data_IF_364089393995
#
_entry.id   IF_364089393995
#
_cell.length_a   1.000
_cell.length_b   1.000
_cell.length_c   1.000
_cell.angle_alpha   90.00
_cell.angle_beta   90.00
_cell.angle_gamma   90.00
#
_symmetry.space_group_name_H-M   'P 1'
#
loop_
_entity.id
_entity.type
_entity.pdbx_description
1 polymer ?
#
# COMPACT_ATOMS: atom_id res chain seq x y z
N UNK A 1 -83.68 -33.88 -1.39
CA UNK A 1 -82.95 -32.32 -1.64
C UNK A 1 -82.43 -31.95 -0.97
N UNK A 2 -81.15 -32.20 -0.76
CA UNK A 2 -79.43 -31.70 -0.05
C UNK A 2 -78.85 -30.55 -0.32
N UNK A 3 -79.04 -29.07 0.00
CA UNK A 3 -78.52 -27.89 -0.44
C UNK A 3 -77.27 -27.90 -0.19
N UNK A 4 -75.73 -28.12 -0.90
CA UNK A 4 -74.46 -28.34 -0.07
C UNK A 4 -74.32 -26.06 -0.44
N UNK A 5 -74.00 -25.86 0.82
CA UNK A 5 -73.75 -24.87 0.75
C UNK A 5 -71.96 -24.34 0.64
N UNK A 6 -71.56 -23.10 -0.38
CA UNK A 6 -70.32 -23.35 -0.64
C UNK A 6 -69.32 -22.33 0.01
N UNK A 7 -68.65 -23.13 0.54
CA UNK A 7 -67.42 -22.59 1.57
C UNK A 7 -66.05 -21.55 0.56
N UNK A 8 -66.97 -21.14 -0.44
CA UNK A 8 -65.35 -20.79 -1.19
C UNK A 8 -65.37 -19.25 -0.99
N UNK A 9 -65.88 -18.67 -0.25
CA UNK A 9 -65.54 -16.96 0.05
C UNK A 9 -64.97 -16.15 0.69
N UNK A 10 -64.71 -17.27 1.81
CA UNK A 10 -63.98 -16.73 3.05
C UNK A 10 -61.64 -16.86 3.12
N UNK A 11 -61.69 -17.58 1.56
CA UNK A 11 -60.35 -17.54 1.41
C UNK A 11 -59.32 -16.46 0.91
N UNK A 12 -60.12 -15.51 0.06
CA UNK A 12 -59.44 -14.31 -0.26
C UNK A 12 -59.61 -13.27 0.58
N UNK A 13 -59.98 -12.71 1.60
CA UNK A 13 -60.10 -11.83 2.47
C UNK A 13 -59.19 -12.34 3.59
N UNK A 14 -58.17 -13.95 3.32
CA UNK A 14 -57.02 -13.40 4.45
C UNK A 14 -55.85 -13.09 3.97
N UNK A 15 -55.74 -13.22 2.59
CA UNK A 15 -54.01 -12.80 2.01
C UNK A 15 -54.54 -11.45 1.59
N UNK A 16 -55.52 -10.77 1.68
CA UNK A 16 -55.00 -8.86 1.44
C UNK A 16 -55.12 -8.44 3.50
N UNK A 17 -54.79 -9.31 4.20
CA UNK A 17 -54.18 -8.33 5.87
C UNK A 17 -52.87 -8.89 5.84
N UNK A 18 -52.09 -9.86 5.24
CA UNK A 18 -50.60 -10.22 5.34
C UNK A 18 -49.88 -8.82 4.48
N UNK A 19 -50.23 -8.06 3.54
CA UNK A 19 -49.79 -7.57 2.97
C UNK A 19 -49.56 -5.65 3.28
N UNK A 20 -49.92 -5.51 4.27
CA UNK A 20 -49.72 -4.67 5.16
C UNK A 20 -49.07 -3.97 6.26
N UNK A 21 -48.01 -5.45 6.13
CA UNK A 21 -46.96 -5.56 7.52
C UNK A 21 -45.74 -5.34 6.50
N UNK A 22 -45.81 -4.49 5.57
CA UNK A 22 -43.99 -3.99 5.08
C UNK A 22 -44.10 -3.00 4.79
N UNK A 23 -44.44 -1.85 5.45
CA UNK A 23 -44.09 -0.37 5.40
C UNK A 23 -43.73 0.61 6.63
N UNK A 24 -42.67 0.24 7.08
CA UNK A 24 -41.99 1.28 8.18
C UNK A 24 -40.76 1.05 9.06
N UNK A 25 -39.87 0.68 7.72
CA UNK A 25 -38.59 0.89 8.15
C UNK A 25 -38.33 2.17 7.53
N UNK A 26 -38.22 3.14 8.49
CA UNK A 26 -37.62 4.62 8.15
C UNK A 26 -36.37 4.01 7.73
N UNK A 27 -36.01 4.92 6.85
CA UNK A 27 -34.28 4.93 6.18
C UNK A 27 -33.77 5.49 7.57
N UNK A 28 -32.77 4.15 7.85
CA UNK A 28 -31.93 4.57 8.77
C UNK A 28 -30.84 5.33 8.10
N UNK A 29 -31.21 6.67 9.04
CA UNK A 29 -30.17 8.01 8.72
C UNK A 29 -28.93 7.35 8.32
N UNK A 30 -28.28 7.18 6.60
CA UNK A 30 -26.91 7.44 6.64
C UNK A 30 -26.38 7.95 8.35
N UNK A 31 -25.97 7.26 8.67
CA UNK A 31 -24.77 7.28 9.70
C UNK A 31 -23.46 7.81 8.70
N UNK A 32 -23.27 9.17 8.86
CA UNK A 32 -22.08 9.58 8.40
C UNK A 32 -20.99 7.97 7.80
N UNK A 33 -20.89 7.62 6.17
CA UNK A 33 -19.82 6.45 6.26
C UNK A 33 -18.49 7.48 6.86
N UNK A 34 -17.83 7.13 7.33
CA UNK A 34 -16.62 7.66 7.49
C UNK A 34 -15.83 7.53 6.38
N UNK A 35 -15.24 8.48 5.92
CA UNK A 35 -14.88 8.71 4.36
C UNK A 35 -13.83 7.54 4.28
N UNK A 36 -14.01 7.16 3.59
CA UNK A 36 -12.56 6.01 4.16
C UNK A 36 -11.81 6.35 3.39
N UNK A 37 -10.87 6.47 4.68
CA UNK A 37 -9.52 7.24 4.57
C UNK A 37 -8.89 6.60 3.27
N UNK A 38 -8.57 7.70 2.64
CA UNK A 38 -7.30 7.31 1.05
C UNK A 38 -6.08 7.07 1.69
N UNK A 39 -5.71 5.80 1.54
CA UNK A 39 -3.97 5.61 2.40
C UNK A 39 -3.18 4.94 0.96
N UNK A 40 -2.05 4.82 1.40
CA UNK A 40 -1.56 3.48 1.05
C UNK A 40 -0.83 2.73 1.83
N UNK A 41 -1.59 1.22 1.87
CA UNK A 41 -1.41 0.23 2.57
C UNK A 41 -0.82 -1.02 2.29
N UNK A 42 -0.51 -1.46 3.46
CA UNK A 42 0.47 -3.17 2.99
C UNK A 42 -0.42 -3.80 2.63
N UNK A 43 -0.21 -4.49 1.49
CA UNK A 43 -0.70 -5.75 1.00
C UNK A 43 -0.48 -7.40 0.99
N UNK A 44 -1.29 -7.78 1.47
CA UNK A 44 -1.03 -9.02 1.59
C UNK A 44 -1.68 -10.14 0.65
N UNK A 45 -0.96 -10.64 -0.60
CA UNK A 45 -1.47 -11.61 -1.56
C UNK A 45 -2.40 -12.82 -0.86
N UNK A 46 -3.52 -13.14 -1.28
CA UNK A 46 -4.16 -14.14 -1.18
C UNK A 46 -3.31 -15.45 -1.46
N UNK A 47 -3.87 -16.61 -1.27
CA UNK A 47 -3.04 -17.88 -1.99
C UNK A 47 -3.17 -18.33 -3.33
N UNK A 48 -4.00 -17.75 -4.06
CA UNK A 48 -3.82 -17.88 -5.47
C UNK A 48 -2.83 -16.72 -5.93
N UNK A 49 -2.57 -15.79 -5.83
CA UNK A 49 -1.57 -14.52 -5.88
C UNK A 49 -0.53 -14.94 -5.46
N UNK A 50 -0.23 -15.59 -4.27
CA UNK A 50 1.10 -16.18 -3.85
C UNK A 50 1.66 -17.07 -4.99
N UNK A 51 0.50 -18.10 -5.72
CA UNK A 51 1.17 -19.05 -6.18
C UNK A 51 1.69 -18.37 -7.61
N UNK A 52 1.01 -17.44 -8.35
CA UNK A 52 1.32 -16.70 -9.29
C UNK A 52 2.31 -15.76 -9.56
N UNK A 53 3.05 -15.52 -8.26
CA UNK A 53 3.95 -14.60 -7.86
C UNK A 53 5.32 -15.39 -7.57
N UNK A 54 4.73 -16.71 -7.08
CA UNK A 54 6.32 -17.78 -6.85
C UNK A 54 6.52 -17.96 -8.51
N UNK A 55 5.47 -18.40 -9.42
CA UNK A 55 5.80 -18.86 -11.09
C UNK A 55 6.70 -17.25 -11.27
N UNK A 56 6.99 -16.45 -11.11
CA UNK A 56 7.63 -15.24 -11.52
C UNK A 56 8.91 -15.00 -10.55
N UNK A 57 9.35 -16.27 -9.50
CA UNK A 57 10.01 -15.94 -8.67
C UNK A 57 10.15 -15.07 -7.43
N UNK A 58 8.89 -14.04 -7.43
CA UNK A 58 8.97 -13.12 -6.44
C UNK A 58 8.08 -14.31 -5.30
N UNK A 59 8.70 -13.80 -4.18
CA UNK A 59 8.88 -14.81 -2.85
C UNK A 59 8.08 -13.53 -1.84
N UNK A 60 7.30 -14.30 -1.11
CA UNK A 60 7.22 -13.21 0.30
C UNK A 60 8.31 -12.65 0.60
N UNK A 61 9.30 -13.07 1.18
CA UNK A 61 10.95 -13.07 1.14
C UNK A 61 11.48 -12.32 0.53
N UNK A 62 11.30 -11.92 -0.59
CA UNK A 62 12.49 -10.69 -1.34
C UNK A 62 10.90 -9.80 -1.36
N UNK A 63 9.72 -10.07 -1.90
CA UNK A 63 8.68 -9.03 -2.65
C UNK A 63 7.93 -8.62 -1.38
N UNK A 64 7.37 -7.21 -1.16
CA UNK A 64 6.63 -6.84 -0.12
C UNK A 64 5.51 -6.01 -1.82
N UNK A 65 4.66 -5.34 -1.17
CA UNK A 65 3.32 -5.62 -1.68
C UNK A 65 2.54 -4.09 -0.81
N UNK A 66 1.83 -3.15 -1.48
CA UNK A 66 1.28 -2.05 -1.08
C UNK A 66 0.29 -1.40 -1.79
N UNK A 67 -1.05 -1.50 -1.32
CA UNK A 67 -2.35 -0.83 -2.55
C UNK A 67 -1.86 0.75 -2.00
N UNK A 68 -2.77 0.99 -3.00
CA UNK A 68 -3.15 2.44 -2.89
C UNK A 68 -4.41 2.96 -3.44
N UNK A 69 -5.47 3.53 -2.64
CA UNK A 69 -6.64 4.43 -3.41
C UNK A 69 -6.32 6.19 -3.22
N UNK A 70 -6.68 7.01 -4.25
CA UNK A 70 -6.33 8.28 -3.91
C UNK A 70 -7.48 9.57 -3.89
N UNK A 71 -7.80 9.72 -2.82
CA UNK A 71 -8.95 11.02 -2.95
C UNK A 71 -9.30 11.13 -3.73
N UNK A 72 -8.59 12.30 -4.77
CA UNK A 72 -8.90 13.03 -5.77
C UNK A 72 -8.22 13.16 -6.54
N UNK A 73 -8.85 13.75 -7.68
CA UNK A 73 -7.82 13.65 -8.77
C UNK A 73 -6.14 14.03 -8.45
N UNK A 74 -5.36 13.52 -9.46
CA UNK A 74 -3.96 14.12 -9.07
C UNK A 74 -2.88 13.95 -10.34
N UNK A 75 -2.23 14.74 -10.96
CA UNK A 75 -1.45 15.00 -11.94
C UNK A 75 -0.80 13.89 -12.20
N UNK A 76 -0.25 13.27 -10.86
CA UNK A 76 1.09 12.32 -10.83
C UNK A 76 1.58 11.82 -9.43
N UNK A 77 1.18 10.73 -9.67
CA UNK A 77 2.19 9.49 -9.02
C UNK A 77 3.78 8.96 -9.05
N UNK A 78 4.30 8.97 -7.83
CA UNK A 78 6.27 9.08 -7.96
C UNK A 78 6.23 8.02 -6.95
N UNK A 79 7.01 7.29 -7.43
CA UNK A 79 7.77 6.15 -6.57
C UNK A 79 9.33 6.62 -6.45
N UNK A 80 9.83 7.04 -5.49
CA UNK A 80 11.14 7.39 -5.62
C UNK A 80 12.00 6.91 -4.71
N UNK A 81 13.21 6.31 -5.32
CA UNK A 81 14.18 5.20 -4.59
C UNK A 81 15.24 6.15 -4.10
N UNK A 82 15.91 6.98 -3.15
CA UNK A 82 16.97 7.49 -2.41
C UNK A 82 17.85 6.51 -1.78
N UNK A 83 19.07 7.33 -1.81
CA UNK A 83 19.98 6.84 -0.75
C UNK A 83 20.62 8.00 -0.17
N UNK A 84 20.69 7.58 0.96
CA UNK A 84 21.44 8.61 2.16
C UNK A 84 23.02 8.70 1.64
N UNK A 85 23.30 9.62 1.34
CA UNK A 85 24.44 10.37 1.21
C UNK A 85 25.49 10.55 2.43
N UNK A 86 26.50 10.65 2.47
CA UNK A 86 27.32 10.67 3.87
C UNK A 86 27.46 11.82 4.20
N UNK A 87 26.41 13.12 3.70
CA UNK A 87 26.68 14.22 3.85
C UNK A 87 25.00 14.96 4.76
N UNK A 88 24.93 12.83 5.28
CA UNK A 88 23.20 12.76 6.22
C UNK A 88 21.80 13.84 4.87
N UNK A 89 22.47 13.54 3.37
CA UNK A 89 21.13 14.03 2.81
C UNK A 89 20.42 12.46 1.61
N UNK A 90 19.36 13.09 1.55
CA UNK A 90 18.71 12.16 0.73
C UNK A 90 19.10 12.66 -0.87
N UNK A 91 19.75 11.28 -1.62
CA UNK A 91 19.90 11.65 -3.09
C UNK A 91 18.80 10.67 -4.10
N UNK A 92 18.07 11.49 -4.33
CA UNK A 92 17.06 10.23 -5.65
C UNK A 92 18.12 9.79 -6.50
N UNK A 93 18.08 8.62 -6.36
CA UNK A 93 18.73 7.75 -7.48
C UNK A 93 17.71 7.27 -8.73
N UNK A 94 16.75 6.86 -8.44
CA UNK A 94 15.58 7.03 -9.55
C UNK A 94 14.57 7.06 -9.07
N UNK A 95 13.40 6.96 -10.59
CA UNK A 95 11.44 8.07 -10.13
C UNK A 95 10.94 6.96 -10.86
N UNK A 96 9.78 6.21 -10.59
CA UNK A 96 8.65 6.05 -11.27
C UNK A 96 7.93 6.85 -11.61
N UNK A 97 7.54 7.36 -12.67
CA UNK A 97 6.50 8.15 -12.38
C UNK A 97 5.55 7.67 -13.21
N UNK A 98 4.25 7.86 -12.54
CA UNK A 98 3.19 7.32 -13.39
C UNK A 98 2.54 8.19 -13.81
N UNK A 99 3.02 8.75 -14.85
CA UNK A 99 1.89 10.20 -15.19
C UNK A 99 0.96 10.20 -16.06
N UNK A 100 0.59 10.67 -16.00
CA UNK A 100 -1.38 11.15 -16.28
C UNK A 100 -2.04 11.32 -15.47
N UNK A 101 -2.97 12.05 -15.14
CA UNK A 101 -4.22 12.55 -14.70
C UNK A 101 -5.16 11.26 -13.93
N UNK A 102 -4.39 11.05 -12.89
CA UNK A 102 -5.51 9.92 -12.06
C UNK A 102 -6.68 10.37 -11.79
N UNK A 103 -7.67 9.80 -12.22
CA UNK A 103 -9.11 10.00 -11.67
C UNK A 103 -9.26 10.10 -10.27
N UNK A 104 -10.36 10.57 -9.53
CA UNK A 104 -10.71 10.49 -8.51
C UNK A 104 -10.73 8.20 -7.36
N UNK A 105 -10.46 8.14 -7.01
CA UNK A 105 -10.58 6.62 -6.54
C UNK A 105 -9.68 6.15 -7.28
N UNK A 106 -8.64 6.49 -7.90
CA UNK A 106 -7.70 5.24 -9.04
C UNK A 106 -7.23 4.29 -7.64
N UNK A 107 -7.20 2.93 -8.18
CA UNK A 107 -6.42 2.78 -7.53
C UNK A 107 -5.69 1.61 -8.05
N UNK A 108 -4.38 0.99 -7.24
CA UNK A 108 -3.27 0.96 -8.08
C UNK A 108 -2.61 -0.27 -7.08
N UNK A 109 -1.21 -1.01 -7.51
CA UNK A 109 -0.53 -1.64 -6.58
C UNK A 109 0.62 -1.65 -6.96
N UNK A 110 1.52 -0.95 -6.16
CA UNK A 110 2.72 -0.69 -5.43
C UNK A 110 3.72 -2.15 -5.31
N UNK A 111 4.86 -2.88 -5.84
CA UNK A 111 5.36 -3.96 -5.60
C UNK A 111 7.06 -3.07 -5.58
N UNK A 112 7.87 -3.88 -4.27
CA UNK A 112 9.28 -3.89 -4.03
C UNK A 112 9.73 -5.09 -4.02
N UNK A 113 10.48 -5.49 -5.03
CA UNK A 113 11.16 -6.40 -4.37
C UNK A 113 12.72 -6.50 -4.17
N UNK A 114 13.38 -7.12 -3.44
CA UNK A 114 14.89 -7.02 -3.36
C UNK A 114 15.04 -8.13 -3.13
N UNK A 115 16.52 -7.81 -4.08
CA UNK A 115 18.08 -8.53 -4.53
C UNK A 115 18.88 -8.69 -3.88
N UNK A 116 19.56 -9.99 -3.54
CA UNK A 116 20.33 -10.53 -2.75
C UNK A 116 21.80 -9.12 -3.00
N UNK A 117 22.10 -8.82 -4.52
CA UNK A 117 22.40 -7.62 -4.43
C UNK A 117 22.27 -6.14 -3.62
N UNK A 118 21.55 -6.56 -2.91
CA UNK A 118 20.94 -4.94 -2.37
C UNK A 118 19.82 -4.13 -3.57
N UNK A 119 19.81 -4.75 -4.80
CA UNK A 119 19.23 -3.65 -5.67
C UNK A 119 17.91 -3.66 -5.14
N UNK A 120 17.04 -2.57 -5.65
CA UNK A 120 15.22 -2.34 -5.79
C UNK A 120 15.06 -2.23 -7.08
N UNK A 121 14.10 -3.54 -7.11
CA UNK A 121 13.03 -2.77 -8.36
C UNK A 121 11.77 -2.39 -7.47
N UNK A 122 10.93 -1.89 -8.09
CA UNK A 122 9.78 -0.83 -8.08
C UNK A 122 9.18 -1.26 -8.98
N UNK A 123 7.64 -1.80 -8.96
CA UNK A 123 6.73 -2.08 -9.89
C UNK A 123 5.11 -0.84 -9.50
N UNK A 124 4.96 -0.39 -10.27
CA UNK A 124 3.34 0.39 -10.08
C UNK A 124 2.65 -0.55 -11.36
N UNK A 125 1.84 -1.01 -10.55
CA UNK A 125 0.43 -1.24 -11.99
C UNK A 125 -0.85 -0.03 -11.09
N UNK A 126 -1.09 0.39 -12.18
CA UNK A 126 -2.33 1.23 -12.00
C UNK A 126 -3.20 1.47 -12.99
N UNK A 127 -4.40 1.24 -13.34
CA UNK A 127 -5.08 1.81 -14.16
C UNK A 127 -4.66 0.73 -15.81
N UNK A 128 -4.52 -0.15 -15.33
CA UNK A 128 -3.52 -1.53 -16.35
C UNK A 128 -2.40 -1.03 -16.92
N UNK A 129 -2.10 -0.34 -16.56
CA UNK A 129 -0.23 0.43 -17.15
C UNK A 129 0.58 -0.10 -15.61
N UNK A 130 1.85 -0.53 -16.20
CA UNK A 130 2.70 -1.97 -15.63
C UNK A 130 4.03 -0.30 -15.61
N UNK A 131 4.63 0.65 -14.76
CA UNK A 131 6.17 0.90 -14.74
C UNK A 131 7.06 -0.02 -13.75
N UNK A 132 8.03 0.15 -14.41
CA UNK A 132 9.32 -0.58 -13.42
C UNK A 132 10.25 0.51 -13.31
N UNK A 133 10.69 0.55 -12.00
CA UNK A 133 12.13 1.15 -11.79
C UNK A 133 13.22 0.65 -11.17
N UNK A 134 14.23 1.07 -10.72
CA UNK A 134 14.82 0.56 -10.38
C UNK A 134 15.92 1.06 -9.74
N UNK A 135 17.09 0.85 -8.49
CA UNK A 135 18.33 1.20 -8.10
C UNK A 135 18.72 0.16 -8.29
N UNK A 136 20.52 0.01 -8.77
CA UNK A 136 21.39 -1.03 -8.98
C UNK A 136 21.80 -1.39 -7.65
N UNK A 137 22.60 -2.33 -7.98
CA UNK A 137 23.21 -2.93 -6.32
C UNK A 137 24.12 -1.43 -5.59
N UNK A 138 24.35 -1.79 -4.84
CA UNK A 138 24.74 -1.47 -3.71
C UNK A 138 26.54 -1.81 -3.63
N UNK A 139 27.48 -0.89 -3.43
CA UNK A 139 28.71 -1.23 -3.37
C UNK A 139 29.13 -1.70 -1.83
N UNK A 140 29.68 -2.40 -1.72
CA UNK A 140 29.93 -2.80 -0.49
C UNK A 140 30.66 -4.51 0.54
N UNK A 141 30.52 -4.78 1.26
CA UNK A 141 30.61 -5.84 2.08
C UNK A 141 29.84 -6.02 3.01
N UNK A 142 28.52 -5.60 3.03
CA UNK A 142 27.89 -5.97 4.29
C UNK A 142 27.42 -7.11 4.47
N UNK A 143 27.49 -7.04 6.21
CA UNK A 143 27.49 -8.22 7.27
C UNK A 143 26.43 -8.19 8.21
N UNK A 144 25.43 -7.13 8.00
CA UNK A 144 24.80 -6.85 8.88
C UNK A 144 23.72 -5.88 7.78
N UNK A 145 22.23 -6.27 8.22
CA UNK A 145 21.29 -5.30 7.49
C UNK A 145 19.76 -5.19 8.57
N UNK A 146 19.26 -4.30 8.10
CA UNK A 146 17.79 -4.11 8.74
C UNK A 146 16.74 -3.36 7.25
N UNK A 147 15.53 -4.61 7.50
CA UNK A 147 14.48 -3.70 7.09
C UNK A 147 13.78 -3.50 7.25
N UNK A 148 12.77 -2.18 7.18
CA UNK A 148 11.58 -1.83 7.80
C UNK A 148 10.39 -1.23 6.67
N UNK A 149 9.43 -1.70 6.65
CA UNK A 149 7.87 -1.53 5.44
C UNK A 149 7.24 -0.54 6.31
N UNK A 150 6.00 0.02 5.70
CA UNK A 150 5.12 0.14 6.09
C UNK A 150 4.19 -0.85 6.39
N UNK A 151 3.58 -0.86 7.64
CA UNK A 151 2.99 -1.80 8.65
C UNK A 151 1.47 -1.50 8.75
N UNK A 152 1.21 -0.42 8.90
CA UNK A 152 -0.09 0.14 8.82
C UNK A 152 -0.65 1.06 7.29
N UNK A 153 -1.63 1.28 7.27
CA UNK A 153 -2.20 2.78 6.21
C UNK A 153 -1.76 3.73 6.44
N UNK A 154 -1.57 4.34 5.91
CA UNK A 154 -0.88 5.53 5.98
C UNK A 154 -2.03 6.95 5.00
N UNK A 155 -2.15 7.89 5.38
CA UNK A 155 -3.04 9.04 4.91
C UNK A 155 -2.59 9.00 3.74
N UNK A 156 -3.26 9.57 2.31
CA UNK A 156 -2.33 10.40 1.40
C UNK A 156 -2.67 11.52 1.69
N UNK A 157 -1.37 12.37 1.49
CA UNK A 157 -1.37 13.69 1.53
C UNK A 157 -0.95 14.16 0.45
N UNK A 158 -1.32 15.57 -0.28
CA UNK A 158 -0.64 16.00 -1.35
C UNK A 158 0.12 15.94 -0.97
N UNK A 159 1.45 16.02 -2.12
CA UNK A 159 2.87 16.64 -2.43
C UNK A 159 4.06 16.14 -1.11
N UNK A 160 2.94 15.29 -0.29
CA UNK A 160 3.99 14.85 1.01
C UNK A 160 4.41 13.25 0.56
N UNK A 161 5.46 12.87 0.73
CA UNK A 161 6.56 11.87 0.74
C UNK A 161 5.98 10.61 1.70
N UNK A 162 5.46 9.53 1.54
CA UNK A 162 4.97 8.73 2.06
C UNK A 162 6.24 7.68 2.40
N UNK A 163 6.77 7.03 3.27
CA UNK A 163 7.78 6.22 3.32
C UNK A 163 7.38 4.62 3.34
N UNK A 164 7.34 3.98 2.37
CA UNK A 164 6.90 2.72 2.09
C UNK A 164 8.64 1.75 2.32
N UNK A 165 9.53 1.97 2.53
CA UNK A 165 10.75 1.08 2.63
C UNK A 165 11.88 2.30 3.51
N UNK A 166 12.32 1.19 4.38
CA UNK A 166 13.79 2.00 5.00
C UNK A 166 14.71 0.78 4.73
N UNK A 167 15.95 0.94 4.15
CA UNK A 167 16.74 -0.49 4.05
C UNK A 167 17.79 -0.02 4.65
N UNK A 168 18.84 -0.25 5.66
CA UNK A 168 20.07 0.19 5.93
C UNK A 168 20.70 -0.70 6.59
N UNK A 169 22.74 -0.94 6.15
CA UNK A 169 23.11 -1.89 5.86
C UNK A 169 24.65 -1.36 6.78
N UNK A 170 25.26 -2.49 7.37
CA UNK A 170 26.00 -2.40 7.56
C UNK A 170 27.36 -3.25 7.66
N UNK A 171 28.59 -2.64 7.27
CA UNK A 171 30.02 -3.91 7.30
C UNK A 171 30.72 -3.82 8.01
N UNK A 172 31.48 -5.01 7.40
CA UNK A 172 32.26 -5.87 8.69
C UNK A 172 33.11 -4.24 9.42
N UNK A 173 33.14 -4.52 10.90
CA UNK A 173 33.96 -3.68 11.80
C UNK A 173 33.05 -2.35 11.95
N UNK A 174 31.83 -2.04 11.29
CA UNK A 174 30.98 -0.77 11.51
C UNK A 174 30.74 -1.59 12.77
N UNK A 175 30.58 -0.55 14.29
CA UNK A 175 29.69 -0.94 15.57
C UNK A 175 28.18 -1.32 15.23
N UNK A 176 27.53 -0.76 14.19
CA UNK A 176 25.79 -0.96 14.19
C UNK A 176 25.97 -2.43 13.62
N UNK A 177 26.68 -2.92 12.77
CA UNK A 177 27.07 -4.46 12.65
C UNK A 177 26.79 -5.07 14.03
N UNK A 178 27.09 -5.16 15.22
CA UNK A 178 27.58 -5.24 15.88
C UNK A 178 26.90 -4.98 17.60
N UNK A 179 26.00 -3.84 17.82
CA UNK A 179 25.41 -3.83 18.36
C UNK A 179 23.57 -3.34 18.31
N UNK A 180 22.52 -3.01 18.49
CA UNK A 180 21.57 -2.99 18.31
C UNK A 180 20.74 -1.46 17.80
N UNK A 181 22.37 -1.02 17.21
CA UNK A 181 21.21 0.02 16.31
C UNK A 181 20.94 -0.03 15.15
N UNK A 182 20.66 -1.07 14.27
CA UNK A 182 20.41 -1.46 12.69
C UNK A 182 18.77 -2.07 13.96
N UNK A 183 18.77 -2.70 14.96
CA UNK A 183 17.19 -2.74 15.78
C UNK A 183 15.81 -2.19 15.98
N UNK A 184 16.63 -0.20 16.00
CA UNK A 184 16.09 0.47 16.82
C UNK A 184 15.68 1.42 15.65
N UNK A 185 15.78 1.33 14.04
CA UNK A 185 15.74 2.01 13.02
C UNK A 185 14.36 1.66 12.67
N UNK A 186 13.91 3.08 11.98
CA UNK A 186 12.36 2.76 11.92
C UNK A 186 12.31 3.80 10.70
N UNK A 187 10.74 3.24 9.89
CA UNK A 187 10.43 3.82 8.21
C UNK A 187 10.30 5.88 9.05
N UNK A 188 10.18 5.80 10.24
CA UNK A 188 9.82 7.87 10.38
C UNK A 188 11.37 8.18 10.48
N UNK A 189 12.47 7.72 10.69
CA UNK A 189 14.36 8.19 10.22
C UNK A 189 14.39 8.38 9.10
N UNK A 190 13.24 8.35 7.73
CA UNK A 190 13.18 8.89 6.66
C UNK A 190 13.66 10.51 6.76
N UNK A 191 12.60 11.03 7.54
CA UNK A 191 12.27 12.44 8.30
C UNK A 191 13.29 12.96 9.03
N UNK A 192 14.12 12.10 9.82
CA UNK A 192 15.16 12.64 10.79
C UNK A 192 16.62 11.81 10.24
N UNK A 193 16.90 11.71 9.32
CA UNK A 193 18.33 11.29 8.84
C UNK A 193 19.67 11.36 9.60
N UNK A 194 19.39 12.08 10.65
CA UNK A 194 20.23 12.11 11.87
C UNK A 194 20.50 10.59 12.58
N UNK A 195 19.50 10.53 12.72
CA UNK A 195 19.52 9.07 13.16
C UNK A 195 19.68 8.16 12.14
N UNK A 196 20.05 7.93 11.20
CA UNK A 196 20.63 7.02 10.41
C UNK A 196 22.13 7.17 10.18
N UNK A 197 22.56 8.00 11.02
CA UNK A 197 24.12 8.41 11.03
C UNK A 197 25.14 7.16 11.35
N UNK A 198 26.41 7.03 10.43
CA UNK A 198 27.15 5.85 10.97
C UNK A 198 26.80 5.02 10.69
N UNK A 199 25.89 4.44 9.85
CA UNK A 199 25.08 3.06 8.62
C UNK A 199 26.41 3.19 7.47
N UNK A 200 26.52 2.42 6.84
CA UNK A 200 27.62 2.50 5.73
C UNK A 200 26.76 2.63 4.46
N UNK A 201 25.55 2.44 4.54
CA UNK A 201 24.27 2.26 3.46
C UNK A 201 23.14 2.52 3.82
N UNK A 202 22.10 3.45 3.50
CA UNK A 202 20.25 3.65 3.67
C UNK A 202 20.05 3.65 2.44
N UNK A 203 19.43 3.00 2.06
CA UNK A 203 18.08 3.08 1.29
C UNK A 203 16.91 3.50 1.70
N UNK A 204 15.84 4.40 0.85
CA UNK A 204 14.61 4.54 1.03
C UNK A 204 13.70 4.37 -0.20
N UNK A 205 12.47 4.03 0.07
CA UNK A 205 11.97 4.43 -0.75
C UNK A 205 10.34 4.77 -0.30
N UNK A 206 9.94 6.07 -1.20
CA UNK A 206 8.85 6.78 -1.02
C UNK A 206 8.06 6.78 -2.00
N UNK A 207 6.43 7.06 -1.44
CA UNK A 207 5.42 7.38 -2.51
C UNK A 207 4.92 8.76 -2.34
N UNK A 208 4.64 9.64 -3.37
CA UNK A 208 4.22 10.78 -3.26
C UNK A 208 3.06 10.98 -4.72
N UNK A 209 1.87 11.29 -4.06
CA UNK A 209 0.96 11.97 -5.19
C UNK A 209 0.85 13.38 -5.26
N UNK A 210 0.89 13.34 -5.85
CA UNK A 210 1.78 14.89 -6.66
C UNK A 210 0.56 16.10 -7.30
N UNK A 211 0.05 16.95 -6.71
CA UNK A 211 -0.75 17.96 -8.10
C UNK A 211 -0.24 18.85 -9.13
N UNK A 212 1.13 18.59 -9.29
CA UNK A 212 2.05 18.88 -10.17
C UNK A 212 2.52 17.66 -11.00
N UNK A 213 3.03 18.33 -12.89
CA UNK A 213 3.62 17.37 -13.06
C UNK A 213 5.14 17.57 -13.75
#
# INVERSE_FOLDING_TARGET
MKRKHPIWFLLPLAFLLSLAACSSQAPAADAPQEAAAYTVAPYTPTEQEQTLLQAYELTQDNTVAFTFQNPEEILGLFVQIYRLGEDGTWKNVDDIAVGSLLPPQAEGLITLQLEDSEAIIARVLCQGSLQVGSAGPLEGDFVAQTQRFLTEPQPIQRNEPIPIALLAYAEAGNPAAQDDTLGKISLQDFFTPENLTGLDQVQAVTVTFSSEV
#
